data_IF_565894560129
#
_entry.id   IF_565894560129
#
_cell.length_a   1.000
_cell.length_b   1.000
_cell.length_c   1.000
_cell.angle_alpha   90.00
_cell.angle_beta   90.00
_cell.angle_gamma   90.00
#
_symmetry.space_group_name_H-M   'P 1'
#
loop_
_entity.id
_entity.type
_entity.pdbx_description
1 polymer ?
#
# COMPACT_ATOMS: atom_id res chain seq x y z
N UNK A 1 -15.59 9.59 48.40
CA UNK A 1 -15.13 10.43 47.69
C UNK A 1 -13.48 10.04 48.11
N UNK A 2 -12.09 10.24 47.47
CA UNK A 2 -11.01 10.60 47.83
C UNK A 2 -11.02 12.18 46.97
N UNK A 3 -9.90 12.53 47.31
CA UNK A 3 -9.64 14.02 47.70
C UNK A 3 -8.55 14.30 46.31
N UNK A 4 -9.24 15.35 45.18
CA UNK A 4 -8.34 15.63 44.17
C UNK A 4 -7.69 16.27 44.60
N UNK A 5 -6.09 15.82 44.65
CA UNK A 5 -5.23 16.43 44.78
C UNK A 5 -4.47 17.94 43.31
N UNK A 6 -4.02 18.88 44.51
CA UNK A 6 -4.06 20.12 43.75
C UNK A 6 -3.17 20.12 42.43
N UNK A 7 -3.47 21.24 41.88
CA UNK A 7 -2.46 21.26 40.35
C UNK A 7 -1.00 21.80 40.65
N UNK A 8 0.18 21.41 40.28
CA UNK A 8 1.30 21.66 40.37
C UNK A 8 1.51 23.10 39.49
N UNK A 9 2.52 23.99 40.59
CA UNK A 9 2.96 24.86 40.22
C UNK A 9 3.33 25.06 38.73
N UNK A 10 3.40 26.32 38.08
CA UNK A 10 3.86 26.95 36.95
C UNK A 10 5.15 26.76 37.05
N UNK A 11 5.75 26.43 36.21
CA UNK A 11 7.59 26.47 36.34
C UNK A 11 7.96 28.08 36.28
N UNK A 12 9.37 28.06 36.83
CA UNK A 12 9.74 29.61 37.26
C UNK A 12 9.53 30.38 35.69
N UNK A 13 9.50 31.69 35.99
CA UNK A 13 9.52 33.11 35.00
C UNK A 13 10.86 32.52 34.15
N UNK A 14 10.77 31.86 32.60
CA UNK A 14 11.81 32.01 32.71
C UNK A 14 12.82 30.71 31.57
N UNK A 15 12.23 29.85 31.83
CA UNK A 15 12.65 28.41 31.49
C UNK A 15 11.55 27.85 30.21
N UNK A 16 12.22 26.69 29.28
CA UNK A 16 11.31 26.63 28.04
C UNK A 16 10.36 25.07 28.48
N UNK A 17 8.76 25.42 28.39
CA UNK A 17 7.81 24.74 28.94
C UNK A 17 8.02 23.41 28.12
N UNK A 18 7.88 22.40 28.99
CA UNK A 18 8.12 21.04 28.53
C UNK A 18 7.27 20.69 26.93
N UNK A 19 6.23 21.39 27.02
CA UNK A 19 4.72 21.50 25.71
C UNK A 19 5.89 21.97 24.24
N UNK A 20 6.84 22.58 24.89
CA UNK A 20 7.66 23.75 23.33
C UNK A 20 8.50 22.76 22.64
N UNK A 21 9.38 22.17 23.69
CA UNK A 21 10.42 21.15 23.62
C UNK A 21 9.76 20.33 22.87
N UNK A 22 8.51 19.10 23.44
CA UNK A 22 7.84 18.57 22.82
C UNK A 22 7.59 18.67 21.07
N UNK A 23 6.84 20.03 20.86
CA UNK A 23 6.44 20.23 19.81
C UNK A 23 8.04 20.58 18.71
N UNK A 24 8.52 20.37 18.93
CA UNK A 24 10.19 21.00 18.39
C UNK A 24 10.55 19.88 17.84
N UNK A 25 10.73 18.44 18.80
CA UNK A 25 11.19 17.37 18.79
C UNK A 25 10.23 16.77 17.94
N UNK A 26 8.96 16.83 17.51
CA UNK A 26 8.24 16.31 17.28
C UNK A 26 8.10 16.48 15.40
N UNK A 27 8.18 18.01 15.19
CA UNK A 27 8.43 17.93 13.87
C UNK A 27 9.11 17.91 13.03
N UNK A 28 10.55 18.10 13.87
CA UNK A 28 11.60 17.41 13.33
C UNK A 28 11.66 15.78 13.48
N UNK A 29 11.02 15.04 13.35
CA UNK A 29 10.61 13.29 13.25
C UNK A 29 10.79 12.71 12.23
N UNK A 30 10.64 13.78 10.97
CA UNK A 30 11.18 13.18 9.88
C UNK A 30 12.96 12.85 9.40
N UNK A 31 13.33 13.51 10.14
CA UNK A 31 15.22 13.81 10.36
C UNK A 31 15.40 12.49 11.11
N UNK A 32 14.75 12.04 12.20
CA UNK A 32 15.26 10.88 13.04
C UNK A 32 14.40 9.84 12.40
N UNK A 33 13.39 9.43 11.45
CA UNK A 33 13.27 8.81 10.69
C UNK A 33 13.74 7.97 9.58
N UNK A 34 14.54 9.12 9.38
CA UNK A 34 15.78 8.91 7.87
C UNK A 34 17.06 8.35 8.62
N UNK A 35 17.25 8.27 9.30
CA UNK A 35 18.18 7.65 10.43
C UNK A 35 18.09 6.58 10.55
N UNK A 36 16.90 6.34 10.81
CA UNK A 36 16.23 5.16 10.95
C UNK A 36 16.42 4.14 9.74
N UNK A 37 15.66 4.77 8.73
CA UNK A 37 15.54 4.06 7.37
C UNK A 37 16.45 3.39 6.95
N UNK A 38 17.72 4.26 6.91
CA UNK A 38 18.67 3.71 6.42
C UNK A 38 19.54 2.81 7.56
N UNK A 39 19.44 2.85 8.98
CA UNK A 39 19.47 1.66 10.23
C UNK A 39 18.75 -0.05 8.97
N UNK A 40 17.09 0.14 9.08
CA UNK A 40 16.91 -0.63 8.55
C UNK A 40 17.43 -1.15 7.46
N UNK A 41 17.42 -0.30 6.02
CA UNK A 41 18.07 -0.55 5.08
C UNK A 41 19.59 -1.66 5.11
N UNK A 42 19.91 -1.72 6.07
CA UNK A 42 21.23 -2.27 6.31
C UNK A 42 21.04 -3.32 7.30
N UNK A 43 20.10 -3.39 8.24
CA UNK A 43 19.79 -4.37 9.05
C UNK A 43 18.81 -4.62 9.25
N UNK A 44 17.44 -5.34 8.33
CA UNK A 44 16.39 -5.53 8.26
C UNK A 44 15.45 -5.92 9.31
N UNK A 45 14.55 -5.37 10.25
CA UNK A 45 14.26 -5.66 11.80
C UNK A 45 14.58 -5.03 12.82
N UNK A 46 15.36 -4.09 12.21
CA UNK A 46 15.61 -3.48 13.51
C UNK A 46 14.46 -2.49 13.82
N UNK A 47 13.69 -2.35 15.27
CA UNK A 47 13.22 -1.89 15.86
C UNK A 47 13.49 -1.98 17.42
N UNK A 48 12.60 -0.53 18.00
CA UNK A 48 13.11 -0.57 19.85
C UNK A 48 13.25 0.67 20.02
N UNK A 49 13.39 0.88 21.40
CA UNK A 49 13.44 2.51 21.85
C UNK A 49 14.62 3.16 21.93
N UNK A 50 14.53 3.95 22.14
CA UNK A 50 15.83 4.78 22.56
C UNK A 50 15.92 6.09 22.89
N UNK A 51 16.97 6.38 24.28
CA UNK A 51 16.49 7.06 25.23
C UNK A 51 17.66 7.93 24.72
N UNK A 52 17.39 9.52 24.43
CA UNK A 52 18.15 10.60 23.41
C UNK A 52 18.45 11.44 25.22
N UNK A 53 19.08 12.44 25.38
CA UNK A 53 20.30 12.56 26.46
C UNK A 53 20.60 13.97 26.19
N UNK A 54 20.24 15.34 25.68
CA UNK A 54 20.23 16.33 24.92
C UNK A 54 20.28 17.96 26.17
N UNK A 55 21.38 18.86 26.21
CA UNK A 55 21.21 20.15 27.05
C UNK A 55 20.79 21.19 25.82
N UNK A 56 19.87 22.10 26.02
CA UNK A 56 20.05 23.24 25.62
C UNK A 56 20.11 24.39 26.00
N UNK A 57 20.94 25.34 25.44
CA UNK A 57 21.74 26.62 25.91
C UNK A 57 20.71 27.57 25.93
N UNK A 58 21.10 28.50 26.43
CA UNK A 58 19.92 29.47 26.67
C UNK A 58 19.86 30.59 25.15
N UNK A 59 20.18 30.81 24.24
CA UNK A 59 20.51 30.64 22.80
C UNK A 59 19.19 29.96 22.13
N UNK A 60 18.99 28.97 22.34
CA UNK A 60 18.02 28.13 21.99
C UNK A 60 19.16 26.84 21.43
N UNK A 61 20.17 26.86 21.37
CA UNK A 61 20.80 26.11 20.62
C UNK A 61 21.22 24.46 21.77
N UNK A 62 21.25 23.70 20.66
CA UNK A 62 21.36 22.49 21.44
C UNK A 62 22.79 22.00 21.52
N UNK A 63 23.57 21.95 22.73
CA UNK A 63 24.58 21.17 23.05
C UNK A 63 24.86 19.88 22.81
N UNK A 64 25.65 19.44 23.31
CA UNK A 64 26.38 17.60 23.53
C UNK A 64 25.16 16.78 23.31
N UNK A 65 24.67 16.29 22.75
CA UNK A 65 23.76 15.28 22.53
C UNK A 65 24.09 13.94 22.87
N UNK A 66 23.75 12.71 23.50
CA UNK A 66 23.92 11.63 23.54
C UNK A 66 22.97 10.56 23.63
N UNK A 67 22.94 9.25 23.12
CA UNK A 67 22.32 8.35 23.61
C UNK A 67 22.78 7.24 24.65
N UNK A 68 21.78 7.35 25.75
CA UNK A 68 21.77 6.27 26.89
C UNK A 68 21.26 5.45 27.13
N UNK A 69 20.42 5.49 26.16
CA UNK A 69 19.95 3.39 26.27
C UNK A 69 19.22 4.11 24.55
N UNK A 70 20.01 2.06 24.32
CA UNK A 70 19.34 1.96 22.41
C UNK A 70 19.08 0.16 22.44
N UNK A 71 17.97 0.14 21.86
CA UNK A 71 17.86 -1.40 21.60
C UNK A 71 17.40 -1.50 20.08
N UNK A 72 18.33 -0.70 19.15
CA UNK A 72 19.11 -0.81 18.03
C UNK A 72 20.42 -0.63 17.95
N UNK A 73 21.01 -1.94 17.96
CA UNK A 73 22.75 -2.33 18.17
C UNK A 73 23.25 -1.84 16.55
N UNK A 74 23.24 -0.67 16.53
CA UNK A 74 23.54 0.22 14.75
C UNK A 74 24.18 1.91 15.45
N UNK A 75 25.37 1.59 15.04
CA UNK A 75 26.78 2.85 15.14
C UNK A 75 26.27 3.62 14.50
N UNK A 76 26.18 3.81 13.26
CA UNK A 76 25.80 4.79 12.33
C UNK A 76 24.72 5.14 12.72
N UNK A 77 23.29 4.58 13.10
CA UNK A 77 22.14 5.02 13.47
C UNK A 77 22.16 5.79 14.89
N UNK A 78 23.04 5.85 15.79
CA UNK A 78 23.53 6.43 16.62
C UNK A 78 23.87 7.52 16.87
N UNK A 79 25.22 7.51 15.92
CA UNK A 79 25.85 8.49 14.99
C UNK A 79 24.62 9.80 14.19
N UNK A 80 24.08 9.23 13.86
CA UNK A 80 23.07 9.65 13.02
C UNK A 80 21.97 10.76 13.83
N UNK A 81 21.45 10.05 14.73
CA UNK A 81 20.42 10.24 15.68
C UNK A 81 20.91 12.18 16.56
N UNK A 82 22.40 11.33 17.02
CA UNK A 82 23.30 12.32 17.62
C UNK A 82 23.13 13.90 16.89
N UNK A 83 23.37 13.45 15.77
CA UNK A 83 23.84 14.89 14.86
C UNK A 83 22.48 15.35 14.49
N UNK A 84 21.32 14.61 14.13
CA UNK A 84 19.80 15.39 14.24
C UNK A 84 19.11 15.96 15.29
N UNK A 85 19.79 15.39 16.87
CA UNK A 85 19.39 16.38 17.46
C UNK A 85 20.40 17.70 18.22
N UNK A 86 21.40 17.68 17.78
CA UNK A 86 22.42 18.93 18.06
C UNK A 86 22.03 19.28 16.81
N UNK A 87 21.60 18.99 15.94
CA UNK A 87 20.99 20.38 15.04
C UNK A 87 19.28 20.83 15.25
N UNK A 88 18.82 20.58 16.42
CA UNK A 88 17.82 21.70 16.30
C UNK A 88 17.80 22.79 17.24
N UNK A 89 17.19 23.59 16.88
CA UNK A 89 16.93 24.46 17.61
C UNK A 89 15.49 25.21 18.12
N UNK A 90 16.15 26.05 19.59
CA UNK A 90 14.84 26.29 20.24
C UNK A 90 14.70 27.94 20.78
N UNK A 91 13.61 28.26 20.77
CA UNK A 91 13.61 29.72 21.20
C UNK A 91 14.25 29.97 22.55
N UNK A 92 15.09 31.40 22.48
CA UNK A 92 15.96 31.43 23.06
C UNK A 92 14.96 31.45 24.78
N UNK A 93 15.82 30.66 26.01
CA UNK A 93 15.39 30.24 26.93
C UNK A 93 16.46 31.28 28.24
N UNK A 94 15.80 32.15 29.23
CA UNK A 94 16.70 32.93 29.96
C UNK A 94 16.73 32.43 31.25
N UNK A 95 15.98 31.07 31.84
CA UNK A 95 16.49 30.58 32.31
C UNK A 95 17.99 29.74 32.86
N UNK A 96 18.87 29.88 32.15
CA UNK A 96 19.79 28.82 31.91
C UNK A 96 19.80 27.33 31.21
N UNK A 97 20.80 27.18 31.07
CA UNK A 97 20.97 25.55 29.92
C UNK A 97 19.68 24.61 30.83
N UNK A 98 19.16 23.75 30.13
CA UNK A 98 17.96 23.05 30.40
C UNK A 98 18.45 21.83 30.11
N UNK A 99 18.51 20.55 30.85
CA UNK A 99 18.84 19.03 30.14
C UNK A 99 17.69 18.62 30.18
N UNK A 100 17.39 17.58 28.77
CA UNK A 100 16.44 16.87 28.42
C UNK A 100 16.46 15.89 28.29
N UNK A 101 15.46 14.25 28.84
CA UNK A 101 15.67 13.43 28.43
C UNK A 101 14.27 12.84 28.15
N UNK A 102 14.70 12.45 26.17
CA UNK A 102 13.55 12.40 25.47
C UNK A 102 13.55 10.42 24.96
N UNK A 103 12.84 9.41 25.31
CA UNK A 103 12.34 8.40 24.74
C UNK A 103 11.71 8.53 22.98
N UNK A 104 12.31 8.12 22.29
CA UNK A 104 12.02 7.55 20.71
C UNK A 104 11.50 6.15 20.74
N UNK A 105 10.73 5.32 20.57
CA UNK A 105 10.19 4.17 19.38
C UNK A 105 10.61 4.68 17.82
N UNK A 106 11.04 3.28 17.61
CA UNK A 106 11.49 3.21 16.61
C UNK A 106 10.76 1.59 15.78
N UNK A 107 9.88 1.53 14.96
CA UNK A 107 9.66 0.52 14.87
C UNK A 107 8.42 1.18 13.14
N UNK A 108 7.30 0.03 13.18
CA UNK A 108 6.46 -0.23 12.04
C UNK A 108 5.23 1.33 12.38
N UNK A 109 4.64 1.80 11.26
CA UNK A 109 3.70 2.95 11.74
C UNK A 109 2.47 1.77 11.62
N UNK A 110 2.49 0.69 11.90
CA UNK A 110 1.10 -0.10 12.05
C UNK A 110 -0.02 0.75 13.37
N UNK A 111 0.70 1.81 14.70
CA UNK A 111 -0.02 2.12 15.33
C UNK A 111 -0.08 1.22 16.49
N UNK A 112 0.50 0.08 16.27
CA UNK A 112 0.47 -1.04 17.47
C UNK A 112 1.47 -0.87 18.48
N UNK A 113 2.81 0.42 18.48
CA UNK A 113 3.76 0.59 19.41
C UNK A 113 3.08 0.64 20.66
N UNK A 114 3.59 0.03 21.89
CA UNK A 114 3.05 0.09 22.99
C UNK A 114 3.35 1.38 23.86
N UNK A 115 2.46 2.39 24.45
CA UNK A 115 2.76 3.20 24.73
C UNK A 115 3.29 2.31 26.68
N UNK A 116 3.83 1.73 26.68
CA UNK A 116 4.01 1.03 27.79
C UNK A 116 5.49 1.88 28.95
N UNK A 117 3.98 2.26 29.53
CA UNK A 117 4.21 3.13 30.98
C UNK A 117 5.61 4.11 31.17
N UNK A 118 5.22 5.40 31.26
CA UNK A 118 6.69 5.97 31.86
C UNK A 118 7.21 5.67 33.09
N UNK A 119 8.78 5.14 33.10
CA UNK A 119 9.48 5.45 33.57
C UNK A 119 9.16 6.26 34.86
N UNK A 120 9.18 5.79 36.21
CA UNK A 120 9.14 6.47 37.62
C UNK A 120 10.36 7.51 37.47
N UNK A 121 10.28 8.59 37.10
CA UNK A 121 11.49 9.45 37.46
C UNK A 121 11.22 10.90 36.73
N UNK A 122 9.72 10.97 35.65
CA UNK A 122 9.63 12.47 35.05
C UNK A 122 8.28 13.06 35.66
N UNK A 123 8.15 13.29 36.67
CA UNK A 123 7.85 14.19 37.10
C UNK A 123 6.90 15.25 36.26
N UNK A 124 6.09 15.24 35.04
CA UNK A 124 5.61 16.35 34.49
C UNK A 124 3.70 15.41 34.64
N UNK A 125 3.27 16.66 35.46
CA UNK A 125 1.66 16.06 35.11
C UNK A 125 1.15 15.94 33.85
N UNK A 126 0.82 14.86 33.62
CA UNK A 126 0.55 14.59 32.57
C UNK A 126 -1.21 14.88 32.41
N UNK A 127 -1.87 15.98 31.44
CA UNK A 127 -2.43 16.19 31.10
C UNK A 127 -2.44 15.13 29.59
N UNK A 128 -3.11 13.38 30.29
CA UNK A 128 -3.26 12.53 29.27
C UNK A 128 -4.57 13.06 28.82
N UNK A 129 -5.13 13.60 27.64
CA UNK A 129 -6.15 13.65 26.56
C UNK A 129 -6.83 12.32 26.66
N UNK A 130 -8.43 12.38 27.28
CA UNK A 130 -9.15 11.14 27.79
C UNK A 130 -8.41 10.31 26.12
N UNK A 131 -8.17 9.23 26.20
CA UNK A 131 -7.91 8.16 25.21
C UNK A 131 -9.39 8.33 24.48
N UNK A 132 -9.96 8.85 23.27
CA UNK A 132 -10.68 9.09 22.46
C UNK A 132 -11.07 7.08 22.59
N UNK A 133 -12.20 6.83 22.68
CA UNK A 133 -12.39 5.31 22.33
C UNK A 133 -11.57 4.53 20.99
N UNK A 134 -10.67 3.46 21.78
CA UNK A 134 -9.66 3.06 20.56
C UNK A 134 -10.66 2.60 19.96
N UNK A 135 -9.91 3.11 18.69
CA UNK A 135 -10.42 2.69 17.16
C UNK A 135 -10.84 1.71 16.96
N UNK A 136 -12.38 0.91 17.15
CA UNK A 136 -12.72 -0.25 16.83
C UNK A 136 -11.92 -1.11 16.03
N UNK A 137 -11.27 -2.21 16.13
CA UNK A 137 -10.93 -2.93 15.17
C UNK A 137 -11.20 -3.14 14.07
N UNK A 138 -10.94 -3.16 12.93
CA UNK A 138 -11.75 -3.26 11.03
C UNK A 138 -12.07 -4.38 11.74
N UNK A 139 -13.43 -4.53 11.06
CA UNK A 139 -14.77 -5.37 10.71
C UNK A 139 -13.73 -6.31 9.98
N UNK A 140 -13.97 -8.03 10.05
CA UNK A 140 -13.68 -8.94 9.25
C UNK A 140 -14.38 -9.18 8.20
N UNK A 141 -13.47 -9.17 7.28
CA UNK A 141 -13.57 -8.91 5.51
C UNK A 141 -14.32 -9.78 4.66
N UNK A 142 -14.53 -11.17 5.42
CA UNK A 142 -15.30 -12.35 5.00
C UNK A 142 -16.63 -12.86 5.69
N UNK A 143 -17.58 -13.41 5.38
CA UNK A 143 -18.43 -14.15 5.85
C UNK A 143 -18.81 -15.88 5.57
N UNK A 144 -19.18 -16.44 6.00
CA UNK A 144 -19.95 -17.51 6.01
C UNK A 144 -18.62 -18.53 5.33
N UNK A 145 -18.86 -19.18 4.18
CA UNK A 145 -17.89 -20.39 4.15
C UNK A 145 -16.65 -19.98 3.56
N UNK A 146 -16.59 -18.50 2.32
CA UNK A 146 -15.35 -17.50 2.62
C UNK A 146 -14.66 -17.11 3.63
N UNK A 147 -14.97 -16.78 4.35
CA UNK A 147 -14.44 -16.50 6.21
C UNK A 147 -14.16 -18.04 6.50
N UNK A 148 -14.77 -19.21 6.46
CA UNK A 148 -14.01 -20.15 7.08
C UNK A 148 -12.86 -20.80 5.60
N UNK A 149 -13.23 -20.79 4.34
CA UNK A 149 -11.99 -20.69 3.55
C UNK A 149 -10.50 -20.17 4.05
N UNK A 150 -11.11 -19.05 3.98
CA UNK A 150 -9.77 -17.47 4.09
C UNK A 150 -8.99 -18.14 4.93
N UNK A 151 -9.82 -17.96 6.46
CA UNK A 151 -9.29 -18.18 7.88
C UNK A 151 -8.29 -19.82 7.54
N UNK A 152 -8.64 -20.82 7.10
CA UNK A 152 -7.92 -21.77 7.08
C UNK A 152 -6.61 -21.67 6.11
N UNK A 153 -6.80 -20.81 4.80
CA UNK A 153 -5.28 -20.22 3.95
C UNK A 153 -4.53 -19.53 4.79
N UNK A 154 -5.04 -18.82 6.02
CA UNK A 154 -4.24 -17.67 6.83
C UNK A 154 -3.48 -18.51 7.54
N UNK A 155 -3.84 -19.86 8.07
CA UNK A 155 -3.02 -20.90 8.93
C UNK A 155 -2.71 -21.93 8.24
N UNK A 156 -2.21 -21.52 6.81
CA UNK A 156 -1.88 -22.90 5.87
C UNK A 156 -2.34 -24.26 5.99
N UNK A 157 -3.81 -24.41 6.76
CA UNK A 157 -4.27 -25.39 6.46
C UNK A 157 -5.25 -25.89 4.84
N UNK A 158 -4.54 -25.95 4.18
CA UNK A 158 -4.68 -26.21 2.86
C UNK A 158 -5.89 -27.17 2.38
N UNK A 159 -5.55 -28.29 3.76
CA UNK A 159 -6.50 -29.52 3.20
C UNK A 159 -7.95 -28.98 3.79
N UNK A 160 -8.06 -28.28 5.05
CA UNK A 160 -9.22 -27.45 5.69
C UNK A 160 -10.08 -26.53 4.80
N UNK A 161 -9.31 -26.32 3.93
CA UNK A 161 -9.43 -24.74 2.82
C UNK A 161 -10.30 -25.71 1.62
N UNK A 162 -9.71 -26.55 1.29
CA UNK A 162 -10.51 -27.50 -0.06
C UNK A 162 -12.03 -28.32 0.24
N UNK A 163 -11.48 -29.13 1.76
CA UNK A 163 -12.86 -29.87 2.41
C UNK A 163 -14.31 -28.63 2.49
N UNK A 164 -13.63 -27.45 3.09
CA UNK A 164 -14.87 -26.47 3.57
C UNK A 164 -15.26 -26.49 1.26
N UNK A 165 -14.63 -25.60 1.09
CA UNK A 165 -14.73 -24.96 -0.58
C UNK A 165 -15.75 -26.43 -1.26
N UNK A 166 -15.56 -27.09 -1.25
CA UNK A 166 -16.01 -28.90 -2.22
C UNK A 166 -17.63 -28.78 -1.39
N UNK A 167 -17.46 -28.96 -0.30
CA UNK A 167 -18.89 -28.62 0.70
C UNK A 167 -19.43 -27.33 -0.21
N UNK A 168 -19.16 -25.93 0.31
CA UNK A 168 -19.79 -24.67 -0.42
C UNK A 168 -20.44 -24.95 -1.84
N UNK A 169 -19.43 -25.89 -2.71
CA UNK A 169 -19.65 -25.59 -4.00
C UNK A 169 -20.97 -26.52 -3.98
N UNK A 170 -21.03 -27.74 -3.68
CA UNK A 170 -22.18 -28.86 -3.63
C UNK A 170 -23.31 -27.91 -2.82
N UNK A 171 -23.38 -27.23 -1.69
CA UNK A 171 -24.39 -26.87 -1.17
C UNK A 171 -24.96 -25.36 -2.29
N UNK A 172 -24.32 -24.91 -2.71
CA UNK A 172 -24.85 -23.52 -3.62
C UNK A 172 -23.77 -23.54 -4.81
N UNK A 173 -24.32 -24.55 -5.78
CA UNK A 173 -23.28 -24.85 -6.95
C UNK A 173 -23.33 -23.64 -8.25
N UNK A 174 -23.98 -22.30 -7.76
CA UNK A 174 -24.83 -21.51 -9.15
C UNK A 174 -24.43 -20.12 -8.24
N UNK A 175 -23.49 -20.05 -6.87
CA UNK A 175 -23.04 -18.95 -6.43
C UNK A 175 -21.68 -18.73 -6.85
N UNK A 176 -21.20 -17.60 -7.40
CA UNK A 176 -19.86 -17.68 -7.59
C UNK A 176 -18.68 -17.58 -6.66
N UNK A 177 -18.89 -17.50 -4.96
CA UNK A 177 -18.56 -17.36 -4.18
C UNK A 177 -18.15 -18.52 -4.26
N UNK A 178 -18.52 -19.60 -4.21
CA UNK A 178 -18.22 -20.98 -3.81
C UNK A 178 -17.01 -21.47 -5.01
N UNK A 179 -16.92 -20.95 -6.15
CA UNK A 179 -16.07 -21.50 -6.89
C UNK A 179 -14.73 -20.60 -6.67
N UNK A 180 -15.01 -18.79 -6.11
CA UNK A 180 -13.90 -18.20 -5.44
C UNK A 180 -13.32 -18.82 -4.31
N UNK A 181 -13.76 -18.81 -3.61
CA UNK A 181 -13.10 -20.21 -2.50
C UNK A 181 -12.71 -21.33 -2.85
N UNK A 182 -12.90 -22.23 -3.45
CA UNK A 182 -12.64 -23.06 -4.55
C UNK A 182 -10.92 -22.68 -5.38
N UNK A 183 -10.88 -21.80 -5.92
CA UNK A 183 -9.75 -21.40 -6.48
C UNK A 183 -9.08 -20.94 -5.31
N UNK A 184 -9.32 -20.07 -4.59
CA UNK A 184 -8.66 -19.80 -3.28
C UNK A 184 -7.82 -21.37 -2.63
N UNK A 185 -8.84 -21.96 -2.63
CA UNK A 185 -8.27 -23.12 -1.59
C UNK A 185 -7.26 -23.91 -2.62
N UNK A 186 -7.75 -24.37 -3.83
CA UNK A 186 -6.93 -24.68 -4.37
C UNK A 186 -5.30 -24.04 -4.53
N UNK A 187 -5.30 -22.63 -5.18
CA UNK A 187 -4.30 -21.77 -5.00
C UNK A 187 -3.53 -22.62 -4.00
N UNK A 188 -3.84 -22.17 -2.12
CA UNK A 188 -3.20 -22.66 -1.63
C UNK A 188 -2.79 -24.04 -0.88
N UNK A 189 -3.24 -24.94 -1.92
CA UNK A 189 -3.10 -26.51 -1.85
C UNK A 189 -1.78 -26.18 -3.42
N UNK A 190 -1.19 -25.32 -4.03
CA UNK A 190 -0.18 -25.35 -4.67
C UNK A 190 -1.17 -26.28 -6.45
N UNK A 191 -2.25 -26.33 -6.43
CA UNK A 191 -3.36 -26.70 -7.93
C UNK A 191 -3.23 -25.71 -8.64
N UNK A 192 -2.15 -24.89 -9.28
CA UNK A 192 -2.94 -23.71 -9.96
C UNK A 192 -3.90 -23.92 -11.22
N UNK A 193 -3.83 -24.81 -11.97
CA UNK A 193 -4.12 -25.07 -13.19
C UNK A 193 -5.54 -25.61 -12.72
N UNK A 194 -6.13 -25.70 -11.40
CA UNK A 194 -7.12 -26.33 -11.17
C UNK A 194 -7.89 -25.21 -10.42
N UNK A 195 -7.25 -24.16 -9.89
CA UNK A 195 -7.76 -23.01 -9.19
C UNK A 195 -8.22 -22.00 -10.66
N UNK A 196 -7.12 -21.89 -11.64
CA UNK A 196 -7.52 -21.49 -12.78
C UNK A 196 -8.65 -21.82 -13.44
N UNK A 197 -9.28 -23.21 -13.17
CA UNK A 197 -10.39 -23.85 -13.91
C UNK A 197 -11.39 -23.37 -13.55
N UNK A 198 -11.27 -23.01 -11.91
CA UNK A 198 -12.50 -22.84 -10.95
C UNK A 198 -12.91 -21.03 -11.19
N UNK A 199 -12.19 -20.28 -11.60
CA UNK A 199 -12.17 -19.06 -11.98
C UNK A 199 -13.05 -18.99 -13.51
N UNK A 200 -12.22 -20.07 -13.91
CA UNK A 200 -12.94 -20.17 -15.29
C UNK A 200 -14.56 -20.69 -15.63
N UNK A 201 -15.36 -21.41 -14.41
CA UNK A 201 -16.66 -21.81 -14.26
C UNK A 201 -17.28 -20.34 -13.67
N UNK A 202 -16.68 -19.36 -13.23
CA UNK A 202 -17.71 -18.20 -13.31
C UNK A 202 -17.71 -17.77 -14.47
N UNK A 203 -17.40 -17.35 -15.42
CA UNK A 203 -17.49 -17.09 -16.51
C UNK A 203 -18.60 -18.09 -17.48
N UNK A 204 -18.58 -19.65 -17.07
CA UNK A 204 -19.27 -20.24 -17.67
C UNK A 204 -20.68 -19.92 -17.02
N UNK A 205 -20.67 -20.05 -15.69
CA UNK A 205 -22.01 -19.76 -14.79
C UNK A 205 -22.88 -18.34 -15.82
N UNK A 206 -22.26 -17.21 -15.94
CA UNK A 206 -22.78 -16.30 -16.37
C UNK A 206 -21.99 -15.48 -17.14
N UNK A 207 -22.19 -16.28 -18.50
CA UNK A 207 -21.28 -15.81 -19.62
C UNK A 207 -21.83 -14.61 -20.70
N UNK A 208 -22.67 -14.02 -20.00
CA UNK A 208 -23.39 -12.72 -20.92
C UNK A 208 -23.44 -11.95 -19.60
N UNK A 209 -23.00 -12.28 -18.38
CA UNK A 209 -22.79 -11.40 -17.49
C UNK A 209 -21.92 -10.21 -17.19
N UNK A 210 -21.51 -9.02 -17.56
CA UNK A 210 -20.40 -8.64 -17.29
C UNK A 210 -19.50 -8.14 -16.51
N UNK A 211 -20.01 -8.09 -15.10
CA UNK A 211 -19.24 -8.45 -13.78
C UNK A 211 -18.61 -9.87 -14.01
N UNK A 212 -19.50 -10.99 -13.80
CA UNK A 212 -19.07 -11.96 -13.96
C UNK A 212 -17.53 -12.05 -14.62
N UNK A 213 -17.82 -11.87 -15.89
CA UNK A 213 -16.78 -11.88 -17.19
C UNK A 213 -15.48 -11.32 -16.55
N UNK A 214 -15.45 -10.26 -16.23
CA UNK A 214 -14.49 -9.49 -15.09
C UNK A 214 -14.29 -9.93 -13.85
N UNK A 215 -15.13 -11.07 -13.18
CA UNK A 215 -14.50 -11.37 -12.22
C UNK A 215 -13.83 -12.68 -12.12
N UNK A 216 -13.90 -13.26 -13.35
CA UNK A 216 -13.18 -14.59 -14.04
C UNK A 216 -11.87 -14.27 -13.92
N UNK A 217 -12.26 -13.02 -14.71
CA UNK A 217 -10.98 -12.43 -15.88
C UNK A 217 -9.70 -11.91 -14.65
N UNK A 218 -10.13 -11.11 -13.89
CA UNK A 218 -9.14 -10.35 -13.26
C UNK A 218 -8.45 -11.39 -11.97
N UNK A 219 -9.20 -11.95 -11.37
CA UNK A 219 -8.67 -13.46 -10.77
C UNK A 219 -7.91 -14.26 -11.49
N UNK A 220 -8.08 -14.63 -12.90
CA UNK A 220 -7.75 -15.55 -13.52
C UNK A 220 -6.30 -14.80 -14.09
N UNK A 221 -5.89 -13.55 -14.10
CA UNK A 221 -4.23 -12.76 -14.29
C UNK A 221 -3.27 -13.66 -13.14
N UNK A 222 -3.27 -13.97 -12.14
CA UNK A 222 -2.64 -14.96 -11.59
C UNK A 222 -1.89 -15.55 -12.28
N UNK A 223 -3.00 -16.67 -13.31
CA UNK A 223 -2.52 -17.47 -13.81
C UNK A 223 -1.59 -17.25 -15.57
N UNK A 224 -0.53 -17.62 -15.93
CA UNK A 224 -0.42 -17.13 -17.24
C UNK A 224 -0.79 -17.72 -17.91
N UNK A 225 -1.14 -19.20 -17.89
CA UNK A 225 -1.94 -19.98 -19.09
C UNK A 225 -3.42 -19.34 -18.87
N UNK A 226 -4.07 -18.88 -18.22
CA UNK A 226 -5.21 -18.42 -18.42
C UNK A 226 -5.40 -16.80 -18.71
N UNK A 227 -4.26 -16.25 -19.10
CA UNK A 227 -4.59 -14.59 -19.23
C UNK A 227 -5.06 -14.68 -20.55
N UNK A 228 -5.03 -15.52 -21.73
CA UNK A 228 -5.82 -15.28 -22.96
C UNK A 228 -7.17 -15.80 -23.04
N UNK A 229 -8.07 -16.51 -22.16
CA UNK A 229 -9.42 -16.62 -21.68
C UNK A 229 -9.69 -15.37 -20.87
N UNK A 230 -8.59 -15.24 -19.89
CA UNK A 230 -9.35 -13.57 -19.39
C UNK A 230 -9.13 -12.76 -20.17
N UNK A 231 -8.19 -12.18 -21.26
CA UNK A 231 -8.92 -11.10 -22.46
C UNK A 231 -9.90 -11.35 -22.96
N UNK A 232 -10.44 -12.18 -23.56
CA UNK A 232 -11.50 -12.71 -24.15
C UNK A 232 -12.57 -12.40 -23.16
N UNK A 233 -12.70 -13.08 -21.92
CA UNK A 233 -14.32 -12.85 -21.25
C UNK A 233 -13.86 -11.05 -20.99
N UNK A 234 -12.67 -10.24 -20.81
CA UNK A 234 -12.63 -8.92 -20.69
C UNK A 234 -13.22 -8.11 -22.12
N UNK A 235 -12.77 -8.67 -23.48
CA UNK A 235 -13.30 -8.00 -24.34
C UNK A 235 -15.09 -8.09 -24.32
N UNK A 236 -15.27 -9.13 -24.09
CA UNK A 236 -17.15 -10.03 -23.80
C UNK A 236 -17.96 -8.57 -23.12
N UNK A 237 -17.13 -8.42 -21.61
CA UNK A 237 -17.66 -7.89 -20.73
C UNK A 237 -17.79 -6.57 -21.03
N UNK A 238 -16.90 -5.68 -21.97
CA UNK A 238 -17.16 -5.07 -22.67
C UNK A 238 -17.67 -4.19 -23.36
N UNK A 239 -18.10 -5.38 -24.50
CA UNK A 239 -19.10 -5.42 -25.26
C UNK A 239 -20.95 -5.81 -24.65
N UNK A 240 -20.96 -5.18 -23.37
CA UNK A 240 -21.95 -5.63 -23.32
C UNK A 240 -22.11 -4.27 -22.00
N UNK A 241 -21.37 -4.05 -21.09
CA UNK A 241 -21.22 -2.42 -20.69
C UNK A 241 -19.62 -2.04 -20.69
N UNK A 242 -19.76 -0.93 -21.43
CA UNK A 242 -18.54 -0.32 -21.58
C UNK A 242 -17.83 1.21 -20.39
N UNK A 243 -18.74 0.73 -19.41
CA UNK A 243 -18.65 1.49 -18.71
C UNK A 243 -17.19 1.65 -17.45
N UNK A 244 -16.85 0.04 -17.75
CA UNK A 244 -15.57 -0.55 -16.72
C UNK A 244 -14.16 0.08 -17.31
N UNK A 245 -13.35 1.20 -16.25
CA UNK A 245 -12.30 1.88 -16.54
C UNK A 245 -11.14 0.68 -16.45
N UNK A 246 -11.12 -0.54 -16.02
CA UNK A 246 -10.05 -1.42 -15.59
C UNK A 246 -10.02 -2.35 -16.82
N UNK A 247 -10.76 -2.43 -17.22
CA UNK A 247 -10.98 -3.65 -18.27
C UNK A 247 -10.05 -3.28 -18.74
N UNK A 248 -10.44 -2.40 -20.06
CA UNK A 248 -9.70 -1.80 -21.30
C UNK A 248 -8.19 -1.81 -21.04
N UNK A 249 -7.52 -1.45 -19.60
CA UNK A 249 -6.71 -1.14 -18.88
C UNK A 249 -5.77 -2.58 -19.04
N UNK A 250 -6.15 -3.22 -18.37
CA UNK A 250 -6.06 -4.91 -18.49
C UNK A 250 -6.11 -5.41 -19.57
N UNK A 251 -6.57 -5.09 -20.57
CA UNK A 251 -6.43 -5.36 -21.73
C UNK A 251 -5.31 -5.04 -22.90
N UNK A 252 -4.86 -3.52 -22.40
CA UNK A 252 -3.77 -2.89 -22.72
C UNK A 252 -2.38 -3.98 -22.28
N UNK A 253 -2.29 -3.94 -20.67
CA UNK A 253 -1.40 -5.04 -20.48
C UNK A 253 -1.19 -5.86 -20.62
N UNK A 254 -2.35 -6.90 -21.15
CA UNK A 254 -2.21 -8.09 -21.89
C UNK A 254 -1.78 -7.76 -23.18
N UNK A 255 -1.62 -6.95 -23.67
CA UNK A 255 -1.30 -6.42 -25.07
C UNK A 255 0.34 -6.57 -25.33
N UNK A 256 0.97 -5.54 -23.92
CA UNK A 256 2.32 -5.50 -23.69
C UNK A 256 3.09 -6.26 -23.70
N UNK A 257 2.52 -7.36 -22.79
CA UNK A 257 2.93 -8.71 -22.26
C UNK A 257 2.94 -9.77 -23.40
N UNK A 258 2.23 -9.92 -24.03
CA UNK A 258 2.32 -10.62 -25.48
C UNK A 258 3.10 -9.92 -26.36
N UNK A 259 4.14 -8.83 -26.08
CA UNK A 259 4.60 -7.90 -27.11
C UNK A 259 3.82 -7.04 -28.01
N UNK A 260 3.01 -6.94 -28.11
CA UNK A 260 2.14 -6.01 -29.27
C UNK A 260 2.22 -4.70 -28.34
N UNK A 261 3.46 -4.17 -28.11
CA UNK A 261 3.44 -2.71 -27.49
C UNK A 261 2.82 -1.71 -27.96
N UNK A 262 3.01 -1.59 -29.06
CA UNK A 262 2.27 -0.60 -30.03
C UNK A 262 0.46 -0.62 -30.07
N UNK A 263 0.08 -1.74 -30.02
CA UNK A 263 -1.11 -1.73 -29.53
C UNK A 263 -1.57 -1.14 -28.61
N UNK A 264 -0.90 -1.63 -27.21
CA UNK A 264 -1.35 -1.50 -25.88
C UNK A 264 -1.07 -0.29 -25.67
N UNK A 265 -0.01 1.02 -26.09
CA UNK A 265 0.00 2.01 -25.94
C UNK A 265 -1.10 2.95 -26.71
N UNK A 266 -1.74 2.54 -28.04
CA UNK A 266 -2.77 2.34 -28.86
C UNK A 266 -4.34 2.75 -27.87
N UNK A 267 -4.11 1.40 -27.23
CA UNK A 267 -5.59 1.83 -26.41
C UNK A 267 -5.58 2.47 -25.31
N UNK A 268 -4.18 2.88 -24.32
CA UNK A 268 -3.81 3.59 -23.08
C UNK A 268 -4.09 5.20 -23.98
N UNK A 269 -3.84 5.45 -24.94
CA UNK A 269 -4.01 6.80 -25.58
C UNK A 269 -5.22 7.11 -25.67
N UNK A 270 -6.18 6.29 -26.65
CA UNK A 270 -7.43 6.24 -26.43
C UNK A 270 -8.01 6.23 -25.50
N UNK A 271 -7.98 5.62 -24.14
CA UNK A 271 -8.37 5.56 -23.31
C UNK A 271 -8.10 7.18 -21.90
N UNK A 272 -6.99 7.56 -22.43
CA UNK A 272 -6.66 8.88 -21.91
C UNK A 272 -7.23 9.94 -22.65
N UNK A 273 -7.42 10.00 -24.06
CA UNK A 273 -8.08 10.71 -25.06
C UNK A 273 -9.55 10.95 -24.67
N UNK A 274 -10.55 9.70 -23.89
CA UNK A 274 -11.17 10.01 -24.09
C UNK A 274 -11.60 10.37 -22.72
N UNK A 275 -11.18 10.05 -21.39
CA UNK A 275 -11.38 10.24 -19.86
C UNK A 275 -11.20 11.85 -20.28
N UNK A 276 -11.91 12.58 -19.69
CA UNK A 276 -12.38 13.85 -19.19
C UNK A 276 -11.38 14.46 -18.19
N UNK A 277 -10.51 15.66 -18.59
CA UNK A 277 -9.70 16.27 -17.45
C UNK A 277 -10.52 16.99 -16.75
N UNK A 278 -10.52 16.69 -15.40
CA UNK A 278 -11.68 17.32 -14.41
C UNK A 278 -11.15 16.71 -12.55
N UNK A 279 -11.49 17.04 -11.78
CA UNK A 279 -10.79 16.66 -10.24
C UNK A 279 -11.57 15.26 -10.37
N UNK A 280 -12.63 14.83 -10.82
CA UNK A 280 -13.15 13.58 -9.95
C UNK A 280 -12.41 12.43 -11.45
N UNK A 281 -11.58 12.91 -12.17
CA UNK A 281 -11.10 11.56 -13.47
C UNK A 281 -9.29 11.81 -13.07
N UNK A 282 -8.83 12.90 -11.86
CA UNK A 282 -7.62 13.45 -12.39
C UNK A 282 -7.12 11.87 -11.65
N UNK A 283 -7.14 10.96 -10.66
CA UNK A 283 -6.72 10.03 -10.64
C UNK A 283 -6.60 9.08 -11.62
N UNK A 284 -8.10 8.94 -12.49
CA UNK A 284 -7.65 7.93 -13.67
C UNK A 284 -6.68 7.92 -14.61
N UNK A 285 -6.71 9.37 -14.66
CA UNK A 285 -5.71 10.52 -15.55
C UNK A 285 -4.10 9.65 -15.43
N UNK A 286 -3.98 9.93 -14.35
CA UNK A 286 -2.71 9.87 -13.64
C UNK A 286 -2.08 8.07 -13.91
N UNK A 287 -3.13 7.27 -13.47
CA UNK A 287 -3.19 5.91 -13.75
C UNK A 287 -2.72 5.57 -15.09
N UNK A 288 -3.85 6.07 -15.71
CA UNK A 288 -3.29 5.89 -17.28
C UNK A 288 -2.29 6.37 -17.57
N UNK A 289 -1.97 7.28 -17.08
CA UNK A 289 0.05 8.39 -17.42
C UNK A 289 0.80 7.14 -17.09
N UNK A 290 0.80 6.70 -15.41
CA UNK A 290 1.25 5.37 -15.21
C UNK A 290 2.29 4.22 -16.45
N UNK A 291 0.70 3.87 -16.40
CA UNK A 291 0.70 2.38 -17.57
C UNK A 291 1.53 2.83 -18.98
N UNK A 292 0.86 4.49 -19.65
CA UNK A 292 1.74 4.81 -20.50
C UNK A 292 3.25 4.84 -20.45
N UNK A 293 3.62 5.14 -19.51
CA UNK A 293 5.30 5.45 -18.91
C UNK A 293 5.70 4.42 -18.53
N UNK A 294 5.63 3.27 -18.35
CA UNK A 294 5.69 1.67 -17.87
C UNK A 294 6.06 1.20 -19.76
N UNK A 295 4.79 1.04 -20.35
CA UNK A 295 4.66 0.27 -21.42
C UNK A 295 5.76 0.96 -22.42
N UNK A 296 5.61 2.38 -22.29
CA UNK A 296 6.72 3.04 -23.91
C UNK A 296 7.91 3.03 -23.12
N UNK A 297 8.22 3.01 -21.91
CA UNK A 297 9.92 2.46 -21.28
C UNK A 297 10.31 1.27 -21.86
N UNK A 298 9.26 0.25 -22.05
CA UNK A 298 9.66 -0.80 -22.44
C UNK A 298 10.30 -1.02 -23.67
N UNK A 299 8.80 -0.37 -24.33
CA UNK A 299 9.28 -0.05 -26.17
C UNK A 299 10.70 0.32 -26.67
N UNK A 300 10.92 1.61 -26.12
CA UNK A 300 11.99 2.46 -25.57
C UNK A 300 13.27 1.73 -25.32
N UNK A 301 13.15 1.03 -24.25
CA UNK A 301 14.35 -0.23 -24.01
C UNK A 301 14.88 -1.12 -25.16
N UNK A 302 13.45 -1.51 -25.50
CA UNK A 302 13.59 -2.78 -26.68
C UNK A 302 13.90 -2.50 -28.19
N UNK A 303 13.52 -0.90 -28.41
CA UNK A 303 14.01 -0.11 -29.73
C UNK A 303 14.81 1.11 -29.33
N UNK A 304 16.29 1.36 -29.14
CA UNK A 304 16.12 2.92 -28.97
C UNK A 304 16.48 3.78 -29.62
N UNK A 305 16.00 3.37 -31.14
CA UNK A 305 15.66 4.72 -32.02
C UNK A 305 14.67 5.16 -32.06
N UNK A 306 13.85 4.70 -31.44
CA UNK A 306 12.13 5.34 -30.97
C UNK A 306 12.09 6.16 -29.52
N UNK A 307 13.24 6.20 -29.03
CA UNK A 307 12.97 6.55 -27.39
C UNK A 307 13.00 8.00 -27.64
N UNK A 308 13.86 8.91 -28.06
CA UNK A 308 13.44 10.80 -28.66
C UNK A 308 11.70 10.74 -28.93
N UNK A 309 11.16 10.11 -29.75
CA UNK A 309 10.05 9.91 -29.99
C UNK A 309 8.87 9.45 -29.39
N UNK A 310 9.35 8.53 -28.62
CA UNK A 310 8.67 8.11 -27.38
C UNK A 310 8.40 9.39 -26.25
N UNK A 311 9.55 9.62 -25.65
CA UNK A 311 9.52 10.74 -24.75
C UNK A 311 9.14 11.96 -24.96
N UNK A 312 9.20 12.30 -26.38
CA UNK A 312 8.41 13.71 -26.77
C UNK A 312 6.63 13.37 -26.53
N UNK A 313 6.45 12.07 -27.29
CA UNK A 313 5.10 11.56 -27.43
C UNK A 313 4.05 11.77 -25.56
N UNK A 314 5.44 10.74 -24.69
CA UNK A 314 5.07 10.79 -23.27
C UNK A 314 4.63 11.86 -22.72
N UNK A 315 5.75 13.05 -22.58
CA UNK A 315 5.77 14.00 -22.41
C UNK A 315 4.77 15.21 -22.69
N UNK A 316 3.68 14.86 -23.73
CA UNK A 316 2.78 15.91 -24.47
C UNK A 316 1.09 15.11 -23.75
N UNK A 317 1.20 13.67 -23.25
CA UNK A 317 0.12 12.97 -22.78
C UNK A 317 0.61 13.93 -21.35
N UNK A 318 2.02 13.82 -20.76
CA UNK A 318 1.83 14.18 -19.10
C UNK A 318 2.56 12.89 -18.52
N UNK A 319 3.12 11.64 -19.33
CA UNK A 319 3.94 10.82 -18.87
C UNK A 319 5.56 11.08 -18.48
N UNK A 320 5.88 10.50 -17.91
CA UNK A 320 7.36 10.64 -17.94
C UNK A 320 7.85 9.01 -17.88
N UNK A 321 9.03 8.87 -19.20
CA UNK A 321 9.48 7.36 -18.89
C UNK A 321 10.34 7.27 -18.46
N UNK A 322 10.28 5.89 -17.33
CA UNK A 322 10.97 5.71 -16.19
C UNK A 322 12.40 5.11 -16.56
N UNK A 323 13.43 5.44 -16.21
CA UNK A 323 14.58 5.28 -16.50
C UNK A 323 15.38 3.42 -16.10
N UNK A 324 14.73 3.34 -15.16
CA UNK A 324 15.04 2.29 -14.33
C UNK A 324 13.59 1.18 -14.11
N UNK A 325 13.59 0.34 -13.21
CA UNK A 325 13.06 -1.15 -12.94
C UNK A 325 11.74 -0.13 -11.92
N UNK A 326 10.37 -0.20 -12.46
CA UNK A 326 9.60 0.68 -11.99
C UNK A 326 8.08 -0.83 -12.03
N UNK A 327 7.10 -0.42 -11.19
CA UNK A 327 5.94 -1.07 -11.19
C UNK A 327 4.94 -0.59 -10.74
N UNK A 328 3.69 -0.68 -11.57
CA UNK A 328 2.22 0.05 -10.99
C UNK A 328 1.53 -0.71 -10.68
N UNK A 329 0.69 -1.24 -9.05
CA UNK A 329 0.31 -1.80 -8.83
C UNK A 329 -1.29 -1.10 -8.36
N UNK A 330 -2.61 -2.04 -9.21
CA UNK A 330 -3.65 -1.48 -8.85
C UNK A 330 -4.97 -2.09 -8.57
N UNK A 331 -5.79 -2.01 -7.59
CA UNK A 331 -6.81 -2.68 -7.26
C UNK A 331 -7.80 -2.82 -8.43
N UNK A 332 -7.79 -3.83 -8.83
CA UNK A 332 -9.24 -4.14 -10.19
C UNK A 332 -10.11 -5.07 -9.45
N UNK A 333 -11.64 -4.48 -9.30
CA UNK A 333 -12.80 -5.07 -9.19
C UNK A 333 -13.72 -5.22 -10.04
N UNK A 334 -14.71 -6.00 -9.85
CA UNK A 334 -15.64 -7.05 -11.02
C UNK A 334 -16.41 -5.83 -11.08
N UNK A 335 -17.20 -5.44 -10.31
CA UNK A 335 -17.74 -4.55 -10.61
C UNK A 335 -17.28 -2.69 -10.42
N UNK A 336 -18.27 -2.25 -11.19
CA UNK A 336 -17.60 -0.89 -11.92
C UNK A 336 -18.20 0.00 -10.89
N UNK A 337 -18.63 0.20 -9.99
CA UNK A 337 -19.25 1.07 -8.23
C UNK A 337 -18.81 0.39 -7.54
N UNK A 338 -18.01 -0.84 -7.28
CA UNK A 338 -17.22 -0.83 -6.01
C UNK A 338 -16.21 0.51 -6.29
N UNK A 339 -16.03 0.93 -4.77
CA UNK A 339 -15.19 1.68 -3.94
C UNK A 339 -14.10 1.16 -3.70
N UNK A 340 -12.61 0.47 -4.18
CA UNK A 340 -11.60 0.01 -3.84
C UNK A 340 -10.34 0.72 -3.31
N UNK A 341 -9.91 0.88 -1.87
CA UNK A 341 -8.37 1.54 -1.73
C UNK A 341 -7.75 0.47 -1.27
N UNK A 342 -6.39 1.22 -2.23
CA UNK A 342 -5.27 0.39 -2.14
C UNK A 342 -4.06 1.33 -0.98
N UNK A 343 -3.82 -0.19 -0.32
CA UNK A 343 -3.01 0.17 1.08
C UNK A 343 -1.76 -0.41 0.66
N UNK A 344 -0.32 0.51 0.48
CA UNK A 344 0.95 -0.35 0.36
C UNK A 344 1.78 0.12 1.29
N UNK A 345 2.39 -1.19 2.07
CA UNK A 345 3.27 -1.35 2.73
C UNK A 345 5.00 -1.43 2.29
N UNK A 346 5.98 -0.79 2.79
CA UNK A 346 7.44 -0.78 2.25
C UNK A 346 7.73 -1.90 3.44
N UNK A 347 9.10 -2.05 3.19
CA UNK A 347 10.14 -2.68 4.27
C UNK A 347 10.20 -2.03 5.64
N UNK A 348 10.11 -0.47 5.47
CA UNK A 348 10.16 0.32 6.51
C UNK A 348 8.59 0.14 7.28
N UNK A 349 7.71 -0.50 7.16
CA UNK A 349 6.47 -0.50 7.60
C UNK A 349 5.69 0.83 7.21
N UNK A 350 6.05 1.47 6.66
CA UNK A 350 5.38 2.95 6.46
C UNK A 350 4.39 2.54 5.42
N UNK A 351 2.79 2.75 5.14
CA UNK A 351 2.09 2.88 4.46
C UNK A 351 1.70 3.95 3.59
N UNK A 352 1.59 3.52 2.27
CA UNK A 352 0.99 4.62 1.55
C UNK A 352 -0.81 4.38 1.55
N UNK A 353 -1.29 5.53 2.04
CA UNK A 353 -2.78 5.61 2.24
C UNK A 353 -3.13 6.95 0.93
N UNK A 354 -4.64 6.95 1.35
CA UNK A 354 -5.37 8.24 1.16
C UNK A 354 -5.25 9.41 1.97
N UNK A 355 -4.53 9.40 2.78
CA UNK A 355 -4.57 10.65 3.88
C UNK A 355 -2.89 10.62 3.49
N UNK A 356 -2.09 9.23 3.37
CA UNK A 356 -0.30 9.82 3.29
C UNK A 356 0.17 9.17 2.21
N UNK A 357 -0.09 9.37 1.16
CA UNK A 357 -0.25 8.35 -0.22
C UNK A 357 1.29 8.91 -0.89
N UNK A 358 2.14 9.21 -0.26
CA UNK A 358 4.15 8.55 -0.13
C UNK A 358 4.72 8.28 0.40
N UNK A 359 5.68 7.22 -0.09
CA UNK A 359 6.22 6.41 0.69
C UNK A 359 7.71 7.34 1.03
N UNK A 360 8.68 7.55 2.10
CA UNK A 360 9.38 8.24 1.89
C UNK A 360 10.44 7.28 0.94
N UNK A 361 10.36 5.53 1.13
CA UNK A 361 11.25 5.39 0.40
C UNK A 361 11.37 4.95 -0.94
N UNK A 362 10.18 5.67 -1.73
CA UNK A 362 9.37 5.74 -3.29
C UNK A 362 8.72 5.19 -3.53
N UNK A 363 7.86 5.89 -4.48
CA UNK A 363 5.99 5.68 -5.01
C UNK A 363 5.04 6.29 -4.33
N UNK A 364 4.31 6.22 -4.62
CA UNK A 364 3.02 7.22 -4.34
C UNK A 364 1.65 6.59 -4.91
N UNK A 365 0.38 6.47 -4.02
CA UNK A 365 -0.65 6.14 -4.05
C UNK A 365 -1.05 7.78 -4.97
N UNK A 366 -1.75 7.51 -6.59
CA UNK A 366 -2.56 8.02 -6.99
C UNK A 366 -4.22 7.75 -6.61
N UNK A 367 -4.30 8.91 -5.71
CA UNK A 367 -5.90 8.95 -5.15
C UNK A 367 -7.22 9.02 -5.68
N UNK A 368 -7.76 8.71 -5.83
CA UNK A 368 -9.09 9.50 -6.52
C UNK A 368 -10.18 10.91 -5.09
N UNK A 369 -10.91 10.74 -6.09
CA UNK A 369 -11.68 11.80 -5.11
C UNK A 369 -12.90 11.45 -5.87
N UNK A 370 -13.83 10.29 -5.19
CA UNK A 370 -14.60 9.32 -5.45
C UNK A 370 -14.57 7.56 -5.87
N UNK A 371 -15.57 7.19 -6.32
CA UNK A 371 -15.20 6.19 -7.06
C UNK A 371 -14.48 5.92 -7.91
N UNK A 372 -13.32 4.82 -8.05
CA UNK A 372 -12.14 4.76 -8.93
C UNK A 372 -11.28 3.91 -8.66
N UNK A 373 -10.45 3.25 -9.15
CA UNK A 373 -9.35 2.76 -9.17
C UNK A 373 -8.40 3.28 -8.51
N UNK A 374 -7.67 2.79 -7.03
CA UNK A 374 -6.42 3.20 -6.46
C UNK A 374 -5.38 2.59 -6.87
N UNK A 375 -4.57 3.05 -7.55
CA UNK A 375 -2.79 2.83 -7.85
C UNK A 375 -2.40 2.82 -7.02
N UNK A 376 -0.95 2.43 -6.97
CA UNK A 376 0.47 2.57 -6.34
C UNK A 376 1.74 2.54 -7.46
N UNK A 377 2.21 3.72 -7.40
CA UNK A 377 3.24 3.84 -8.71
C UNK A 377 4.65 4.38 -8.28
N UNK A 378 5.49 3.39 -8.22
CA UNK A 378 6.48 3.22 -7.83
C UNK A 378 7.64 4.50 -8.60
N UNK A 379 8.33 5.12 -7.81
CA UNK A 379 9.53 5.86 -8.65
C UNK A 379 11.19 5.44 -8.84
N UNK A 380 11.08 4.02 -8.90
CA UNK A 380 12.35 3.44 -8.84
C UNK A 380 13.62 3.87 -7.55
N UNK A 381 13.00 3.95 -6.62
CA UNK A 381 13.68 4.02 -5.32
C UNK A 381 12.61 2.93 -4.98
N UNK A 382 13.12 1.36 -4.86
CA UNK A 382 12.50 0.07 -4.56
C UNK A 382 12.92 -0.18 -2.85
N UNK A 383 12.08 -0.37 -1.87
CA UNK A 383 12.10 -1.03 -0.79
C UNK A 383 11.12 -2.21 -0.54
N UNK A 384 11.18 -3.40 -0.97
CA UNK A 384 10.69 -4.06 -1.03
C UNK A 384 10.79 -4.73 0.18
N UNK A 385 10.34 -5.75 0.92
CA UNK A 385 8.83 -6.10 0.13
C UNK A 385 7.73 -5.03 0.27
N UNK A 386 6.95 -5.23 -0.71
CA UNK A 386 6.07 -4.15 -0.18
C UNK A 386 4.63 -5.25 -0.54
N UNK A 387 4.11 -5.37 1.32
CA UNK A 387 2.34 -5.68 1.52
C UNK A 387 1.42 -4.92 0.87
N UNK A 388 0.60 -5.24 0.06
CA UNK A 388 -0.58 -4.82 -0.68
C UNK A 388 -2.00 -5.48 -0.05
N UNK A 389 -2.54 -4.16 0.43
CA UNK A 389 -4.05 -4.34 1.29
C UNK A 389 -4.90 -3.99 0.37
N UNK A 390 -5.74 -4.24 -0.01
CA UNK A 390 -7.36 -3.70 -0.09
C UNK A 390 -8.38 -3.70 0.55
N UNK A 391 -9.12 -2.70 0.99
CA UNK A 391 -9.97 -1.79 1.31
C UNK A 391 -11.51 -1.40 0.83
N UNK A 392 -12.40 -2.23 1.04
CA UNK A 392 -13.53 -2.08 0.69
C UNK A 392 -14.53 -0.99 0.90
N UNK A 393 -14.50 0.04 0.46
CA UNK A 393 -15.33 1.28 0.85
C UNK A 393 -16.43 1.27 0.80
N UNK A 394 -16.97 1.06 -0.12
CA UNK A 394 -18.39 1.01 -0.66
C UNK A 394 -18.64 -0.02 -2.22
N UNK A 395 -19.91 -0.60 -2.04
CA UNK A 395 -20.01 -1.31 -3.06
C UNK A 395 -21.74 -1.44 -3.48
N UNK A 396 -22.26 -1.71 -4.61
CA UNK A 396 -23.46 -1.84 -4.74
C UNK A 396 -23.76 -3.44 -4.56
N UNK A 397 -23.24 -4.39 -4.64
CA UNK A 397 -23.58 -5.79 -4.85
C UNK A 397 -23.50 -6.42 -3.29
N UNK A 398 -23.13 -7.74 -3.18
CA UNK A 398 -23.02 -8.44 -2.12
C UNK A 398 -21.40 -8.41 -2.03
N UNK A 399 -20.54 -8.82 -2.62
CA UNK A 399 -19.17 -8.42 -2.43
C UNK A 399 -18.24 -7.60 -3.23
N UNK A 400 -16.79 -7.66 -3.20
CA UNK A 400 -16.29 -6.85 -3.70
C UNK A 400 -14.75 -8.20 -4.27
N UNK A 401 -14.70 -8.51 -5.26
CA UNK A 401 -13.55 -9.23 -5.85
C UNK A 401 -13.01 -9.22 -7.56
N UNK A 402 -11.41 -9.46 -7.67
CA UNK A 402 -10.67 -8.81 -8.59
C UNK A 402 -9.58 -9.51 -8.17
N UNK A 403 -8.30 -8.99 -8.63
CA UNK A 403 -7.07 -9.20 -8.07
C UNK A 403 -6.19 -7.68 -7.85
N UNK A 404 -5.21 -7.78 -6.92
CA UNK A 404 -4.45 -5.98 -7.17
C UNK A 404 -3.59 -6.78 -8.53
N UNK A 405 -3.82 -5.75 -9.37
CA UNK A 405 -3.06 -6.10 -11.07
C UNK A 405 -1.84 -5.26 -10.64
N UNK A 406 -0.53 -5.60 -11.19
CA UNK A 406 0.67 -5.05 -11.04
C UNK A 406 1.70 -5.48 -12.16
N UNK A 407 2.04 -4.62 -13.11
CA UNK A 407 2.84 -4.07 -14.17
C UNK A 407 4.18 -4.08 -13.65
N UNK A 408 5.36 -4.55 -13.74
CA UNK A 408 6.28 -4.38 -13.54
C UNK A 408 7.29 -4.35 -14.84
N UNK A 409 8.40 -3.19 -15.46
CA UNK A 409 8.89 -2.79 -16.43
C UNK A 409 10.29 -3.19 -15.97
N UNK A 410 11.30 -4.34 -16.37
CA UNK A 410 12.45 -4.13 -16.07
C UNK A 410 13.31 -3.34 -15.70
N UNK A 411 13.59 -2.43 -16.71
CA UNK A 411 14.62 -1.18 -17.20
C UNK A 411 14.90 -1.42 -18.27
N UNK A 412 15.14 -2.68 -18.74
CA UNK A 412 15.65 -3.28 -19.70
C UNK A 412 14.98 -3.78 -20.85
N UNK A 413 13.71 -3.40 -20.83
CA UNK A 413 12.00 -3.75 -21.54
C UNK A 413 11.64 -4.99 -21.74
N UNK A 414 11.67 -5.69 -20.55
CA UNK A 414 10.86 -6.51 -19.89
C UNK A 414 9.85 -6.25 -19.12
N UNK A 415 8.28 -6.30 -19.49
CA UNK A 415 7.31 -6.46 -18.52
C UNK A 415 6.36 -7.68 -17.94
N UNK A 416 7.09 -7.53 -16.70
CA UNK A 416 5.67 -8.68 -16.07
C UNK A 416 5.01 -8.36 -15.23
N UNK A 417 3.92 -8.92 -15.18
CA UNK A 417 3.02 -9.13 -14.55
C UNK A 417 2.38 -10.37 -13.47
N UNK A 418 2.08 -9.45 -11.97
CA UNK A 418 1.85 -10.46 -11.20
C UNK A 418 0.53 -9.77 -10.91
N UNK A 419 -0.69 -10.68 -10.59
CA UNK A 419 -1.41 -10.79 -10.11
C UNK A 419 -2.37 -11.31 -8.81
N UNK A 420 -2.75 -10.57 -7.75
CA UNK A 420 -2.88 -11.09 -6.08
C UNK A 420 -4.33 -10.90 -6.46
N UNK A 421 -4.74 -11.87 -6.88
CA UNK A 421 -6.41 -12.36 -6.43
C UNK A 421 -7.26 -11.95 -4.67
N UNK A 422 -8.31 -11.27 -4.91
CA UNK A 422 -8.82 -11.14 -3.73
C UNK A 422 -10.41 -11.45 -3.51
N UNK A 423 -10.97 -11.26 -2.49
CA UNK A 423 -12.34 -10.97 -2.39
C UNK A 423 -12.82 -10.91 -1.10
N UNK A 424 -13.59 -9.46 -1.03
CA UNK A 424 -14.36 -9.10 0.52
C UNK A 424 -15.61 -9.33 0.20
N UNK A 425 -16.35 -9.25 1.44
CA UNK A 425 -17.67 -9.21 1.51
C UNK A 425 -18.41 -8.06 2.45
N UNK A 426 -18.08 -7.25 3.48
CA UNK A 426 -18.03 -6.64 4.71
C UNK A 426 -17.45 -5.12 3.76
N UNK A 427 -18.07 -3.73 4.20
CA UNK A 427 -17.37 -2.65 3.73
C UNK A 427 -16.53 -2.29 4.88
N UNK A 428 -15.46 -1.19 4.67
CA UNK A 428 -14.36 -0.89 5.31
C UNK A 428 -13.76 -2.03 6.09
N UNK A 429 -13.95 -3.22 5.34
CA UNK A 429 -13.05 -4.48 6.22
C UNK A 429 -11.79 -4.35 4.86
N UNK A 430 -10.75 -5.14 5.63
CA UNK A 430 -9.37 -4.89 5.06
C UNK A 430 -9.07 -6.11 4.25
N UNK A 431 -8.59 -6.95 3.46
CA UNK A 431 -7.96 -7.64 3.18
C UNK A 431 -6.27 -7.40 2.68
N UNK A 432 -5.64 -8.80 3.13
CA UNK A 432 -4.22 -8.52 2.68
C UNK A 432 -4.26 -9.09 1.09
N UNK A 433 -4.31 -8.63 0.36
CA UNK A 433 -3.93 -9.37 -1.11
C UNK A 433 -2.34 -9.89 -1.11
N UNK A 434 -1.27 -9.97 -0.92
CA UNK A 434 -0.65 -10.52 -1.08
C UNK A 434 0.70 -9.34 -1.11
N UNK A 435 1.97 -9.86 -1.13
CA UNK A 435 3.30 -9.03 -0.84
C UNK A 435 4.03 -9.36 -2.36
N UNK A 436 4.52 -8.14 -2.34
CA UNK A 436 5.62 -8.56 -3.34
C UNK A 436 6.67 -8.32 -3.25
N UNK A 437 7.78 -9.56 -2.93
CA UNK A 437 8.83 -9.78 -2.46
C UNK A 437 10.49 -9.30 -2.98
N UNK A 438 10.24 -9.17 -4.29
CA UNK A 438 11.43 -8.16 -4.93
C UNK A 438 11.14 -8.27 -6.37
N UNK A 439 12.17 -7.80 -7.43
CA UNK A 439 11.67 -7.49 -8.39
C UNK A 439 11.30 -8.52 -9.09
N UNK A 440 10.85 -8.72 -10.20
CA UNK A 440 10.48 -10.32 -11.04
C UNK A 440 12.01 -9.96 -11.77
N UNK A 441 12.16 -11.30 -12.17
CA UNK A 441 13.59 -11.12 -13.18
C UNK A 441 13.34 -11.63 -14.28
#
# INVERSE_FOLDING_TARGET
>A
EQPVAAPPPPPPPGQLPPVAVQLIVRRNFGRFRACYIDAVRQKPGSKGRVVVNFRIDPNGSVGLARIDQSEIPHPPFVACLVRSFEALEFPESPGGPVSVTYPLAFGPADGTAPLERPMKGLGVGGFVPPAGPAAAPPPQPWLGDVELVEKAIERADSATALRIAERARVEDPLSPLSYIATADALTAAGRADDAARANASIADLAPNDPASLRMAAFRSLAFPEARTAAEDWLHRSLSVDAASLDAPRIVAELYALRGNIDGALQILDGLLGATPSSRATASTREILRGDIALVAAALAARDGSRRAELERWAAAVGAVLPEKAVFLAAAVGHEAGADLDLIVADISEARATRATPHLATGGKLATTVGPGPEAFISDGRRAYPYDLEVVLTQRDGAFSSGAVSILEHDGRGGLHMIALPFVIQVEKARVNAGRLEEPTR
#
